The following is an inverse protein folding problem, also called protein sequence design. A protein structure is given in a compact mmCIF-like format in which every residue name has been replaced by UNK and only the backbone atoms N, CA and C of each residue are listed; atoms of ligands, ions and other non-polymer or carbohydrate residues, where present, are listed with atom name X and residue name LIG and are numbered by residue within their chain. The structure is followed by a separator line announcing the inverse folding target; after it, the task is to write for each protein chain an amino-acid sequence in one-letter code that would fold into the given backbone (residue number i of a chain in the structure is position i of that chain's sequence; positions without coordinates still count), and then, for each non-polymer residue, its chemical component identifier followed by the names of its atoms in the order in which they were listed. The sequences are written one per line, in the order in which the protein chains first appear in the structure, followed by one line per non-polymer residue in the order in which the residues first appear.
data_IF_034012975680
#
_entry.id   IF_034012975680
#
_cell.length_a   1.000
_cell.length_b   1.000
_cell.length_c   1.000
_cell.angle_alpha   90.00
_cell.angle_beta   90.00
_cell.angle_gamma   90.00
#
_symmetry.space_group_name_H-M   'P 1'
#
loop_
_entity.id
_entity.type
_entity.pdbx_description
1 polymer ?
#
# COMPACT_ATOMS: atom_id res chain seq x y z
N UNK A 1 -18.72 -21.81 14.71
CA UNK A 1 -16.87 -20.80 14.63
C UNK A 1 -16.82 -19.85 14.05
N UNK A 2 -15.79 -19.01 14.75
CA UNK A 2 -15.54 -17.66 13.53
C UNK A 2 -14.39 -17.86 13.28
N UNK A 3 -14.64 -17.46 11.69
CA UNK A 3 -13.51 -17.50 10.98
C UNK A 3 -12.99 -15.83 11.40
N UNK A 4 -11.31 -15.76 11.23
CA UNK A 4 -11.18 -14.58 10.52
C UNK A 4 -11.78 -13.61 9.61
N UNK A 5 -11.96 -12.28 9.40
CA UNK A 5 -12.68 -11.30 8.52
C UNK A 5 -11.43 -11.75 7.08
N UNK A 6 -10.53 -11.97 7.25
CA UNK A 6 -9.58 -12.33 6.09
C UNK A 6 -9.61 -13.32 5.31
N UNK A 7 -9.60 -14.99 6.15
CA UNK A 7 -10.19 -15.92 5.98
C UNK A 7 -11.70 -16.35 4.77
N UNK A 8 -12.08 -15.16 5.81
CA UNK A 8 -13.92 -15.44 5.34
C UNK A 8 -13.84 -14.62 3.85
N UNK A 9 -13.56 -13.16 3.66
CA UNK A 9 -13.33 -12.62 2.47
C UNK A 9 -11.82 -13.05 1.77
N UNK A 10 -11.51 -14.18 1.88
CA UNK A 10 -10.39 -14.61 0.77
C UNK A 10 -11.34 -15.67 0.35
N UNK A 11 -12.33 -16.55 0.99
CA UNK A 11 -13.51 -17.95 0.96
C UNK A 11 -13.66 -17.33 -0.66
N UNK A 12 -14.44 -16.02 -0.37
CA UNK A 12 -15.67 -15.24 -1.24
C UNK A 12 -15.05 -14.29 -2.20
N UNK A 13 -13.84 -13.77 -1.98
CA UNK A 13 -13.66 -12.60 -3.12
C UNK A 13 -12.85 -13.39 -4.24
N UNK A 14 -12.85 -13.19 -5.63
CA UNK A 14 -11.86 -13.34 -6.97
C UNK A 14 -11.17 -12.71 -7.10
N UNK A 15 -10.06 -13.25 -7.13
CA UNK A 15 -8.94 -11.89 -7.53
C UNK A 15 -7.40 -12.37 -7.05
N UNK A 16 -6.84 -11.56 -7.12
CA UNK A 16 -5.25 -12.22 -6.99
C UNK A 16 -5.12 -12.34 -5.16
N UNK A 17 -4.50 -12.74 -4.60
CA UNK A 17 -4.40 -12.86 -2.85
C UNK A 17 -3.53 -11.99 -2.74
N UNK A 18 -2.54 -10.83 -3.67
CA UNK A 18 -2.63 -9.54 -2.99
C UNK A 18 -3.38 -8.55 -3.13
N UNK A 19 -4.34 -9.02 -3.65
CA UNK A 19 -5.47 -8.04 -4.02
C UNK A 19 -6.54 -7.84 -3.12
N UNK A 20 -6.55 -9.38 -2.38
CA UNK A 20 -7.44 -9.47 -1.06
C UNK A 20 -6.77 -8.64 0.48
N UNK A 21 -5.60 -9.19 0.17
CA UNK A 21 -4.84 -8.77 1.56
C UNK A 21 -4.85 -7.13 1.63
N UNK A 22 -4.28 -6.65 0.31
CA UNK A 22 -4.14 -4.61 0.07
C UNK A 22 -5.68 -4.55 0.63
N UNK A 23 -6.77 -5.29 0.24
CA UNK A 23 -7.92 -4.04 0.25
C UNK A 23 -8.51 -4.54 1.34
N UNK A 24 -8.59 -5.99 2.15
CA UNK A 24 -8.49 -5.83 3.91
C UNK A 24 -7.80 -5.11 4.84
N UNK A 25 -6.38 -4.96 4.05
CA UNK A 25 -5.80 -4.23 5.10
C UNK A 25 -5.82 -2.50 5.34
N UNK A 26 -6.48 -2.28 4.06
CA UNK A 26 -6.95 -0.81 3.73
C UNK A 26 -8.33 -0.74 4.72
N UNK A 27 -9.23 -1.76 4.36
CA UNK A 27 -10.35 -1.72 5.19
C UNK A 27 -10.07 -1.54 7.29
N UNK A 28 -9.44 -2.27 7.22
CA UNK A 28 -8.84 -2.42 8.91
C UNK A 28 -8.33 -0.82 9.00
N UNK A 29 -7.94 -0.25 8.09
CA UNK A 29 -6.62 0.96 8.87
C UNK A 29 -7.90 2.11 8.34
N UNK A 30 -8.73 1.72 7.50
CA UNK A 30 -9.57 3.04 7.10
C UNK A 30 -10.97 2.45 8.41
N UNK A 31 -10.92 1.48 9.12
CA UNK A 31 -11.91 1.95 10.39
C UNK A 31 -11.55 1.65 11.86
N UNK A 32 -9.75 2.04 11.69
CA UNK A 32 -9.29 1.58 13.19
C UNK A 32 -8.51 3.18 13.70
N UNK A 33 -9.01 4.33 13.97
CA UNK A 33 -7.40 5.62 13.58
C UNK A 33 -6.27 4.70 14.29
N UNK A 34 -6.48 3.88 15.02
CA UNK A 34 -5.14 3.32 16.30
C UNK A 34 -4.34 2.43 15.24
N UNK A 35 -4.89 1.46 14.05
CA UNK A 35 -4.41 0.96 13.07
C UNK A 35 -3.92 1.34 12.07
N UNK A 36 -4.84 2.80 11.74
CA UNK A 36 -4.04 4.08 10.36
C UNK A 36 -2.68 4.43 11.05
N UNK A 37 -2.40 4.93 12.69
CA UNK A 37 -1.52 5.66 13.19
C UNK A 37 -0.15 4.69 13.44
N UNK A 38 -0.65 3.50 13.69
CA UNK A 38 0.54 2.18 13.36
C UNK A 38 1.29 2.00 12.07
N UNK A 39 -0.25 1.44 11.33
CA UNK A 39 0.54 1.34 10.03
C UNK A 39 1.55 2.43 9.51
N UNK A 40 0.66 3.92 9.56
CA UNK A 40 2.02 5.46 8.98
C UNK A 40 2.95 5.45 9.90
N UNK A 41 2.84 4.58 11.09
CA UNK A 41 4.37 4.98 11.95
C UNK A 41 5.62 3.72 11.55
N UNK A 42 4.63 2.69 11.14
CA UNK A 42 5.76 1.88 10.35
C UNK A 42 5.92 2.18 9.49
N UNK A 43 5.45 2.73 8.11
CA UNK A 43 6.01 2.90 6.75
C UNK A 43 7.09 4.53 6.99
N UNK A 44 6.39 5.39 8.15
CA UNK A 44 7.71 6.25 8.40
C UNK A 44 8.92 5.52 8.98
N UNK A 45 8.76 4.66 9.98
CA UNK A 45 9.90 4.00 9.97
C UNK A 45 11.13 3.41 9.16
N UNK A 46 10.64 2.76 7.93
CA UNK A 46 10.62 2.19 7.17
C UNK A 46 11.70 2.44 5.90
N UNK A 47 10.58 3.92 5.95
CA UNK A 47 11.06 5.13 4.36
C UNK A 47 12.50 5.95 5.57
N UNK A 48 12.83 5.54 6.56
CA UNK A 48 13.01 6.49 7.98
C UNK A 48 12.79 8.24 7.32
N UNK A 49 11.69 8.65 7.73
CA UNK A 49 11.43 9.78 7.39
C UNK A 49 9.97 10.29 8.17
N UNK A 50 10.03 11.13 8.75
CA UNK A 50 9.04 11.22 9.89
C UNK A 50 8.28 11.74 8.61
N UNK A 51 6.29 11.66 9.31
CA UNK A 51 5.40 12.05 8.67
C UNK A 51 4.74 12.38 9.55
N UNK A 52 4.33 13.88 9.34
CA UNK A 52 3.92 14.37 10.64
C UNK A 52 2.29 14.85 10.59
N UNK A 53 1.69 14.28 9.55
CA UNK A 53 0.43 14.66 9.63
C UNK A 53 -0.57 13.44 9.24
N UNK A 54 -2.03 13.21 9.36
CA UNK A 54 -2.60 12.13 9.37
C UNK A 54 -2.47 11.48 7.53
N UNK A 55 -2.55 10.57 7.74
CA UNK A 55 -3.01 9.89 6.26
C UNK A 55 -3.76 9.39 5.55
N UNK A 56 -4.62 9.82 4.81
CA UNK A 56 -5.89 8.93 4.12
C UNK A 56 -5.64 7.57 3.43
N UNK A 57 -5.82 6.68 2.90
CA UNK A 57 -5.22 5.04 2.39
C UNK A 57 -6.36 4.73 1.23
N UNK A 58 -6.39 4.89 0.31
CA UNK A 58 -7.05 3.84 -0.40
C UNK A 58 -6.09 3.31 -1.49
N UNK A 59 -7.24 1.98 -2.04
CA UNK A 59 -6.47 0.95 -2.88
C UNK A 59 -6.55 1.64 -4.27
N UNK A 60 -5.85 1.02 -5.25
CA UNK A 60 -5.38 0.98 -6.53
C UNK A 60 -5.89 2.54 -7.19
N UNK A 61 -5.51 3.48 -6.61
CA UNK A 61 -5.81 4.72 -7.46
C UNK A 61 -4.83 4.77 -8.60
N UNK A 62 -5.55 4.64 -9.93
CA UNK A 62 -4.93 5.12 -11.03
C UNK A 62 -4.21 6.19 -11.64
N UNK A 63 -2.91 6.24 -11.35
CA UNK A 63 -2.28 7.66 -12.22
C UNK A 63 -2.56 7.57 -14.01
N UNK A 64 -1.98 8.88 -14.22
CA UNK A 64 -1.99 9.38 -15.36
C UNK A 64 -1.30 8.38 -16.56
N UNK A 65 -0.10 8.02 -15.98
CA UNK A 65 0.29 6.43 -16.94
C UNK A 65 0.03 5.19 -16.44
N UNK A 66 -1.40 5.10 -15.71
CA UNK A 66 -2.01 3.88 -15.53
C UNK A 66 -1.44 3.26 -14.47
N UNK A 67 -0.67 3.55 -13.98
CA UNK A 67 0.28 3.14 -12.81
C UNK A 67 -0.81 2.85 -11.79
N UNK A 68 -0.82 1.72 -11.04
CA UNK A 68 -1.53 1.11 -9.74
C UNK A 68 -1.25 0.80 -8.76
N UNK A 69 -1.26 1.73 -7.63
CA UNK A 69 -0.23 0.96 -6.75
C UNK A 69 -1.33 0.44 -5.96
N UNK A 70 -0.74 -0.74 -5.25
CA UNK A 70 -2.01 -1.36 -4.25
C UNK A 70 -2.24 -0.21 -3.17
N UNK A 71 -1.62 0.24 -2.22
CA UNK A 71 -2.39 1.57 -1.38
C UNK A 71 -1.47 3.34 -1.72
N UNK A 72 -2.29 3.89 -1.74
CA UNK A 72 -2.09 5.08 -1.66
C UNK A 72 -2.09 5.90 -0.47
N UNK A 73 -1.49 6.55 0.02
CA UNK A 73 -1.50 7.43 1.35
C UNK A 73 -1.57 8.65 1.02
N UNK A 74 -2.59 9.42 1.20
CA UNK A 74 -2.87 10.97 0.93
C UNK A 74 -2.75 11.88 2.17
N UNK A 75 -2.25 13.06 1.82
CA UNK A 75 -2.40 13.58 2.93
C UNK A 75 -4.24 14.73 2.71
N UNK A 76 -4.89 15.53 3.72
CA UNK A 76 -5.60 15.97 3.60
C UNK A 76 -5.58 16.85 2.27
N UNK A 77 -4.79 17.16 1.81
CA UNK A 77 -4.91 18.15 0.47
C UNK A 77 -4.84 17.31 -0.72
N UNK A 78 -5.10 15.79 -1.19
CA UNK A 78 -4.86 14.91 -1.67
C UNK A 78 -3.65 14.60 -2.22
N UNK A 79 -2.07 15.33 -1.58
CA UNK A 79 -1.27 14.97 -2.14
C UNK A 79 -0.52 13.47 -1.65
N UNK A 80 -0.43 12.62 -2.90
CA UNK A 80 -0.12 11.25 -2.39
C UNK A 80 1.35 11.12 -2.08
N UNK A 81 1.77 10.82 -0.55
CA UNK A 81 2.67 11.12 0.25
C UNK A 81 3.46 9.76 0.02
N UNK A 82 2.91 8.81 0.11
CA UNK A 82 3.55 7.31 0.23
C UNK A 82 2.63 6.30 -0.83
N UNK A 83 3.45 5.67 -1.24
CA UNK A 83 3.05 4.61 -2.48
C UNK A 83 3.41 3.13 -1.96
N UNK A 84 2.06 2.03 -1.97
CA UNK A 84 2.58 0.80 -1.30
C UNK A 84 2.45 -0.25 -2.32
N UNK A 85 3.24 -1.65 -2.38
CA UNK A 85 2.92 -2.32 -3.72
C UNK A 85 3.44 -3.62 -3.08
N UNK A 86 2.21 -4.49 -2.79
CA UNK A 86 2.44 -5.74 -2.21
C UNK A 86 2.72 -6.75 -3.47
N UNK A 87 4.01 -7.44 -3.19
CA UNK A 87 4.92 -8.36 -4.00
C UNK A 87 4.71 -9.92 -3.66
N UNK A 88 3.68 -10.66 -3.20
CA UNK A 88 3.60 -12.16 -2.96
C UNK A 88 4.15 -12.92 -3.84
N UNK A 89 3.81 -12.78 -4.64
CA UNK A 89 3.97 -14.09 -5.66
C UNK A 89 4.38 -13.25 -7.63
N UNK A 90 4.10 -12.14 -7.75
CA UNK A 90 4.37 -11.40 -9.43
C UNK A 90 5.76 -11.00 -8.78
N UNK A 91 6.35 -10.68 -9.98
CA UNK A 91 7.44 -10.08 -10.45
C UNK A 91 7.01 -8.52 -10.27
N UNK A 92 8.36 -7.69 -10.36
CA UNK A 92 8.22 -6.44 -10.76
C UNK A 92 7.90 -6.31 -11.89
N UNK A 93 7.05 -5.41 -12.73
CA UNK A 93 6.32 -4.74 -13.77
C UNK A 93 7.93 -4.18 -14.73
N UNK A 94 8.10 -3.67 -15.66
CA UNK A 94 8.71 -2.67 -16.59
C UNK A 94 8.61 -1.22 -16.08
N UNK A 95 7.32 -1.15 -15.76
CA UNK A 95 7.02 0.23 -15.17
C UNK A 95 7.42 0.59 -13.76
N UNK A 96 7.24 -0.61 -12.96
CA UNK A 96 8.20 -0.31 -11.72
C UNK A 96 9.34 -0.44 -11.47
N UNK A 97 9.78 0.23 -10.10
CA UNK A 97 9.13 1.20 -9.20
C UNK A 97 9.28 2.44 -10.29
N UNK A 98 10.06 3.07 -11.46
CA UNK A 98 10.13 3.88 -12.03
C UNK A 98 8.62 5.01 -11.92
N UNK A 99 7.78 4.56 -11.98
CA UNK A 99 6.20 4.84 -12.81
C UNK A 99 5.74 5.55 -11.46
N UNK A 100 5.58 4.86 -10.28
CA UNK A 100 5.61 5.42 -8.88
C UNK A 100 6.58 6.28 -8.11
N UNK A 101 7.77 6.12 -8.75
CA UNK A 101 8.52 7.17 -8.06
C UNK A 101 8.68 8.65 -9.18
N UNK A 102 8.03 8.34 -9.86
CA UNK A 102 7.76 9.41 -11.05
C UNK A 102 6.36 10.60 -10.24
N UNK A 103 5.89 9.75 -10.11
CA UNK A 103 4.07 9.99 -9.50
C UNK A 103 4.30 10.51 -7.99
N UNK A 104 5.20 10.33 -7.46
CA UNK A 104 5.59 10.67 -5.82
C UNK A 104 6.06 12.16 -5.72
N UNK A 105 7.43 12.18 -7.14
CA UNK A 105 7.55 13.38 -7.51
C UNK A 105 6.96 14.33 -7.61
N UNK A 106 5.63 14.19 -8.24
CA UNK A 106 5.02 15.01 -8.38
C UNK A 106 4.16 16.19 -7.33
N UNK A 107 4.15 15.19 -6.50
CA UNK A 107 3.26 15.87 -4.91
C UNK A 107 4.12 15.54 -3.64
N UNK A 108 5.60 15.74 -3.67
CA UNK A 108 6.80 15.66 -2.52
C UNK A 108 6.48 14.65 -2.40
N UNK A 109 6.01 13.60 -2.51
CA UNK A 109 5.94 11.80 -1.74
C UNK A 109 7.17 11.86 -1.00
N UNK A 110 6.94 10.92 -0.19
CA UNK A 110 8.36 10.67 1.06
C UNK A 110 8.57 8.92 0.54
N UNK A 111 8.40 7.81 -0.27
CA UNK A 111 8.62 6.97 -0.86
C UNK A 111 7.62 5.51 -1.01
N UNK A 112 8.05 4.75 -1.69
CA UNK A 112 7.40 3.91 -2.03
C UNK A 112 8.31 2.49 -0.85
N UNK A 113 6.83 2.07 -0.76
CA UNK A 113 7.31 0.87 0.35
C UNK A 113 6.65 -0.35 -0.85
N UNK A 114 7.32 -1.63 -1.03
CA UNK A 114 7.19 -3.02 -0.89
C UNK A 114 6.86 -3.60 -0.06
N UNK A 115 6.10 -4.35 0.16
CA UNK A 115 5.19 -5.49 1.27
C UNK A 115 5.46 -7.35 0.52
N UNK A 116 6.58 -7.59 0.89
CA UNK A 116 6.29 -8.59 0.57
C UNK A 116 6.68 -9.52 1.76
N UNK A 117 6.76 -10.98 1.46
CA UNK A 117 7.17 -12.08 2.51
C UNK A 117 8.99 -11.98 2.55
N UNK A 118 9.38 -12.46 3.28
CA UNK A 118 10.79 -12.41 3.63
C UNK A 118 11.87 -13.41 2.48
N UNK A 119 11.05 -13.80 2.47
CA UNK A 119 12.34 -15.31 0.91
C UNK A 119 12.20 -14.44 -0.26
N UNK A 120 11.46 -13.31 -0.43
CA UNK A 120 11.46 -12.74 -1.57
C UNK A 120 12.19 -11.61 -1.96
N UNK A 121 12.69 -10.98 -0.76
CA UNK A 121 13.09 -10.25 -0.83
C UNK A 121 14.35 -10.38 -1.74
N UNK A 122 15.20 -10.99 -1.82
CA UNK A 122 16.67 -11.23 -2.55
C UNK A 122 16.40 -11.16 -4.22
N UNK A 123 15.02 -11.85 -4.72
CA UNK A 123 14.76 -11.64 -5.58
C UNK A 123 13.89 -10.36 -6.73
N UNK A 124 13.37 -9.49 -5.56
CA UNK A 124 12.68 -8.21 -5.56
C UNK A 124 14.14 -7.16 -6.07
#
# INVERSE_FOLDING_TARGET
MAYSLLAHLYSHIRGSQEDVATYSLQYLISQSKNLNQCFTHLLSDVLNTDINCDLFYSCQSQGKNKERPDISGKDKYGNELILCEAKFYEALTSNQPLGYIKRLKECDGKGLVFICPNARIPVL
#
